data_IF_040808853338
#
_entry.id   IF_040808853338
#
_cell.length_a   1.000
_cell.length_b   1.000
_cell.length_c   1.000
_cell.angle_alpha   90.00
_cell.angle_beta   90.00
_cell.angle_gamma   90.00
#
_symmetry.space_group_name_H-M   'P 1'
#
loop_
_entity.id
_entity.type
_entity.pdbx_description
1 polymer ?
#
# COMPACT_ATOMS: atom_id res chain seq x y z
N UNK A 1 11.76 -11.05 8.64
CA UNK A 1 10.31 -10.35 9.78
C UNK A 1 9.59 -11.18 10.38
N UNK A 2 9.52 -11.61 11.80
CA UNK A 2 8.40 -12.53 12.41
C UNK A 2 7.49 -12.09 12.19
N UNK A 3 6.12 -13.61 11.65
CA UNK A 3 4.89 -13.25 11.65
C UNK A 3 4.06 -13.70 12.33
N UNK A 4 2.81 -13.33 12.96
CA UNK A 4 2.34 -13.74 14.27
C UNK A 4 0.92 -13.93 13.62
N UNK A 5 0.21 -14.70 14.32
CA UNK A 5 -1.35 -14.99 13.87
C UNK A 5 -2.34 -14.30 14.21
N UNK A 6 -3.42 -14.35 13.46
CA UNK A 6 -4.57 -13.39 13.46
C UNK A 6 -4.30 -13.49 15.53
N UNK A 7 -4.98 -14.04 16.05
CA UNK A 7 -5.25 -14.72 17.23
C UNK A 7 -4.41 -14.13 18.44
N UNK A 8 -2.46 -13.88 17.79
CA UNK A 8 -1.76 -13.29 18.72
C UNK A 8 -2.23 -11.82 18.47
N UNK A 9 -2.39 -11.40 17.14
CA UNK A 9 -2.20 -9.73 17.20
C UNK A 9 -3.80 -9.37 17.60
N UNK A 10 -4.73 -9.78 17.46
CA UNK A 10 -6.07 -9.54 18.40
C UNK A 10 -6.11 -9.45 19.79
N UNK A 11 -4.99 -10.03 20.50
CA UNK A 11 -4.75 -10.36 22.25
C UNK A 11 -4.02 -8.87 22.34
N UNK A 12 -3.38 -8.53 21.61
CA UNK A 12 -2.51 -7.38 21.65
C UNK A 12 -2.94 -5.89 21.92
N UNK A 13 -2.32 -5.37 22.95
CA UNK A 13 -2.73 -3.37 23.11
C UNK A 13 -2.17 -2.60 22.28
N UNK A 14 -1.06 -3.30 21.51
CA UNK A 14 -0.19 -2.31 20.57
C UNK A 14 -0.93 -2.05 19.13
N UNK A 15 -0.46 -1.96 18.03
CA UNK A 15 -0.19 -1.74 16.98
C UNK A 15 -0.06 -2.71 16.40
N UNK A 16 -1.29 -3.29 15.30
CA UNK A 16 -0.90 -4.91 14.36
C UNK A 16 -0.89 -4.00 12.86
N UNK A 17 0.07 -4.78 12.07
CA UNK A 17 -0.08 -3.89 10.66
C UNK A 17 0.39 -5.53 9.63
N UNK A 18 -0.66 -5.18 9.03
CA UNK A 18 -1.00 -6.51 8.02
C UNK A 18 -0.37 -6.48 6.97
N UNK A 19 0.69 -7.58 6.25
CA UNK A 19 1.80 -6.76 5.24
C UNK A 19 1.99 -8.14 4.09
N UNK A 20 2.03 -7.57 2.83
CA UNK A 20 2.41 -8.68 2.12
C UNK A 20 3.22 -10.08 2.60
N UNK A 21 3.09 -10.87 2.57
CA UNK A 21 4.05 -12.35 2.89
C UNK A 21 4.65 -12.91 1.51
N UNK A 22 5.77 -12.87 1.34
CA UNK A 22 6.75 -13.83 0.42
C UNK A 22 7.23 -13.36 -0.78
N UNK A 23 6.60 -11.83 -0.53
CA UNK A 23 7.20 -10.88 -1.92
C UNK A 23 6.87 -9.21 -0.81
N UNK A 24 7.70 -8.74 -1.46
CA UNK A 24 7.89 -7.28 -0.65
C UNK A 24 6.81 -6.12 -1.61
N UNK A 25 5.71 -5.89 -1.39
CA UNK A 25 4.68 -5.18 -1.87
C UNK A 25 4.81 -3.71 -1.35
N UNK A 26 5.22 -2.42 -2.72
CA UNK A 26 5.28 -1.13 -2.30
C UNK A 26 4.86 -0.92 -1.14
N UNK A 27 3.33 -1.28 -1.64
CA UNK A 27 2.47 -0.57 -0.30
C UNK A 27 2.54 -0.54 1.45
N UNK A 28 2.65 -2.22 1.67
CA UNK A 28 2.96 -2.78 2.39
C UNK A 28 4.36 -2.20 3.39
N UNK A 29 5.64 -1.92 2.43
CA UNK A 29 7.07 -1.53 2.47
C UNK A 29 7.05 0.47 3.07
N UNK A 30 6.07 0.72 2.33
CA UNK A 30 5.80 2.00 2.48
C UNK A 30 5.27 2.27 4.41
N UNK A 31 4.38 1.51 4.37
CA UNK A 31 3.74 1.25 5.81
C UNK A 31 4.68 1.19 6.40
N UNK A 32 5.57 0.06 6.61
CA UNK A 32 6.78 -0.42 7.75
C UNK A 32 7.42 0.84 7.69
N UNK A 33 7.84 1.36 6.70
CA UNK A 33 8.83 2.19 6.61
C UNK A 33 8.33 3.35 7.61
N UNK A 34 7.06 3.90 6.99
CA UNK A 34 6.21 4.71 7.83
C UNK A 34 6.26 4.81 9.64
N UNK A 35 5.99 3.49 9.74
CA UNK A 35 5.73 3.23 11.46
C UNK A 35 7.00 2.98 12.21
N UNK A 36 8.15 2.50 11.36
CA UNK A 36 9.45 2.78 11.64
C UNK A 36 10.32 4.13 11.71
N UNK A 37 9.74 4.66 10.90
CA UNK A 37 10.12 6.54 10.84
C UNK A 37 9.54 6.95 12.56
N UNK A 38 8.36 6.84 12.36
CA UNK A 38 7.79 7.36 14.12
C UNK A 38 7.98 6.23 15.04
N UNK A 39 8.98 5.49 15.07
CA UNK A 39 9.48 4.67 16.04
C UNK A 39 8.53 4.02 16.81
N UNK A 40 7.51 3.77 16.27
CA UNK A 40 6.23 2.64 16.56
C UNK A 40 6.30 0.91 16.47
N UNK A 41 6.30 0.34 17.25
CA UNK A 41 6.86 -0.62 17.21
C UNK A 41 5.15 -1.42 16.70
N UNK A 42 4.65 -2.47 15.89
CA UNK A 42 4.03 -2.90 15.39
C UNK A 42 4.10 -4.93 15.31
N UNK A 43 2.98 -5.63 15.48
CA UNK A 43 3.00 -6.80 15.45
C UNK A 43 2.93 -6.97 13.63
N UNK A 44 3.65 -7.63 13.19
CA UNK A 44 3.41 -8.26 11.66
C UNK A 44 2.46 -9.36 11.76
N UNK A 45 1.81 -9.06 10.82
CA UNK A 45 0.24 -10.63 10.22
C UNK A 45 0.59 -10.44 8.36
N UNK A 46 0.99 -11.93 8.56
CA UNK A 46 0.62 -12.11 7.08
C UNK A 46 -0.56 -12.07 6.20
N UNK A 47 -0.13 -11.61 4.96
CA UNK A 47 -1.42 -11.33 3.77
C UNK A 47 -1.10 -12.37 2.70
N UNK A 48 -1.26 -12.62 2.33
CA UNK A 48 -0.96 -13.84 0.52
C UNK A 48 -1.54 -13.04 -0.44
N UNK A 49 -1.31 -12.32 -0.95
CA UNK A 49 -1.68 -11.83 -2.35
C UNK A 49 -2.39 -12.69 -3.26
N UNK A 50 -3.75 -12.29 -4.35
CA UNK A 50 -4.68 -12.82 -4.40
C UNK A 50 -4.86 -14.23 -4.10
N UNK A 51 -5.32 -13.88 -3.18
CA UNK A 51 -6.23 -15.49 -1.97
C UNK A 51 -7.01 -14.43 -1.62
N UNK A 52 -7.97 -15.43 -0.96
CA UNK A 52 -9.51 -15.07 -0.34
C UNK A 52 -8.82 -14.22 0.98
N UNK A 53 -7.70 -15.04 1.64
CA UNK A 53 -7.66 -14.61 3.17
C UNK A 53 -8.70 -14.21 4.32
N UNK A 54 -9.60 -15.31 3.97
CA UNK A 54 -11.08 -15.00 4.56
C UNK A 54 -10.98 -14.91 6.16
N UNK A 55 -10.17 -15.41 7.27
CA UNK A 55 -10.14 -14.87 8.23
C UNK A 55 -9.45 -13.57 8.47
N UNK A 56 -8.56 -13.10 7.73
CA UNK A 56 -8.12 -11.55 8.01
C UNK A 56 -9.39 -10.46 7.55
N UNK A 57 -10.25 -11.39 5.94
CA UNK A 57 -11.53 -10.66 5.87
C UNK A 57 -12.43 -10.59 7.06
N UNK A 58 -12.95 -11.43 7.95
CA UNK A 58 -13.66 -11.63 8.71
C UNK A 58 -13.52 -10.87 10.13
N UNK A 59 -11.93 -10.57 10.45
CA UNK A 59 -11.35 -9.64 11.28
C UNK A 59 -11.57 -7.99 10.83
N UNK A 60 -11.29 -8.31 9.54
CA UNK A 60 -10.67 -6.31 9.61
C UNK A 60 -11.74 -6.13 8.64
N UNK A 61 -12.65 -6.15 7.74
CA UNK A 61 -13.59 -6.27 6.78
C UNK A 61 -12.42 -6.33 5.50
N UNK A 62 -11.35 -6.50 5.83
CA UNK A 62 -10.52 -5.98 4.65
C UNK A 62 -9.56 -7.71 4.23
N UNK A 63 -9.12 -7.72 2.93
CA UNK A 63 -8.53 -8.93 2.37
C UNK A 63 -7.10 -8.34 1.52
N UNK A 64 -6.89 -7.40 1.65
CA UNK A 64 -5.49 -6.75 0.63
C UNK A 64 -4.68 -6.12 2.31
N UNK A 65 -3.44 -5.86 1.98
CA UNK A 65 -2.21 -5.46 2.61
C UNK A 65 -2.11 -4.10 1.86
N UNK A 66 -1.66 -3.02 2.79
CA UNK A 66 -1.28 -3.02 3.94
C UNK A 66 -2.74 -2.55 5.03
N UNK A 67 -3.17 -3.16 6.24
CA UNK A 67 -3.87 -2.66 7.41
C UNK A 67 -3.38 -2.69 8.39
N UNK A 68 -3.53 -1.33 9.07
CA UNK A 68 -2.98 -0.92 10.47
C UNK A 68 -4.24 -0.85 11.17
N UNK A 69 -3.97 -2.04 12.43
CA UNK A 69 -5.05 -2.12 13.50
C UNK A 69 -4.80 -1.60 14.78
N UNK A 70 -5.49 -0.54 15.23
CA UNK A 70 -4.79 0.02 16.52
C UNK A 70 -6.17 -0.30 17.39
N UNK A 71 -6.31 -0.76 18.74
CA UNK A 71 -7.28 -1.38 19.63
C UNK A 71 -8.14 -0.24 19.77
N UNK A 72 -9.15 -0.55 19.88
CA UNK A 72 -10.55 0.15 19.46
C UNK A 72 -11.01 0.95 18.05
N UNK A 73 -10.26 1.00 17.42
CA UNK A 73 -10.41 2.20 16.30
C UNK A 73 -10.69 0.87 15.32
N UNK A 74 -11.49 1.33 14.16
CA UNK A 74 -11.73 1.06 13.26
C UNK A 74 -10.29 0.54 12.42
N UNK A 75 -9.88 0.11 11.40
CA UNK A 75 -8.88 -0.61 10.46
C UNK A 75 -8.46 0.62 9.42
N UNK A 76 -6.93 0.60 9.23
CA UNK A 76 -7.23 2.07 8.32
C UNK A 76 -6.25 1.05 6.85
N UNK A 77 -6.64 1.33 6.26
CA UNK A 77 -6.10 0.69 4.73
C UNK A 77 -5.55 2.15 3.82
N UNK A 78 -5.91 2.91 3.77
CA UNK A 78 -5.36 4.31 2.85
C UNK A 78 -4.18 4.62 3.73
N UNK A 79 -3.11 4.99 2.13
CA UNK A 79 -1.84 6.16 2.91
C UNK A 79 -1.73 6.84 3.73
N UNK A 80 -3.05 7.78 3.65
CA UNK A 80 -2.98 8.95 4.15
C UNK A 80 -3.57 8.85 5.84
N UNK A 81 -4.77 8.09 5.63
CA UNK A 81 -4.97 7.43 6.85
C UNK A 81 -4.03 6.59 7.81
N UNK A 82 -2.78 5.80 7.16
CA UNK A 82 -1.71 5.00 7.81
C UNK A 82 -0.94 6.70 8.41
N UNK A 83 -0.97 7.57 7.19
CA UNK A 83 0.22 8.60 7.95
C UNK A 83 -0.89 9.34 8.86
N UNK A 84 -1.76 9.39 8.98
CA UNK A 84 -2.14 10.03 10.22
C UNK A 84 -2.50 9.50 11.52
N UNK A 85 -2.39 8.22 11.07
CA UNK A 85 -2.38 7.18 12.53
C UNK A 85 -1.14 7.52 12.74
N UNK A 86 0.10 6.88 12.01
CA UNK A 86 1.43 7.26 12.65
C UNK A 86 2.18 8.58 13.35
N UNK A 87 1.29 9.42 12.61
CA UNK A 87 1.92 10.83 12.97
C UNK A 87 1.51 11.18 14.55
N UNK A 88 0.19 10.77 14.96
CA UNK A 88 -0.86 10.36 16.31
C UNK A 88 -0.22 9.68 17.21
N UNK A 89 0.58 8.55 16.85
CA UNK A 89 1.25 7.53 18.01
C UNK A 89 2.81 7.58 18.10
N UNK A 90 3.43 8.21 17.25
CA UNK A 90 4.76 7.95 17.33
C UNK A 90 5.30 9.16 17.38
N UNK A 91 6.89 9.17 17.94
CA UNK A 91 7.97 9.81 18.68
C UNK A 91 8.17 10.76 17.70
N UNK A 92 8.44 9.92 16.38
CA UNK A 92 9.54 10.47 15.29
C UNK A 92 9.33 11.51 14.73
N UNK A 93 10.00 12.50 14.25
CA UNK A 93 9.71 13.59 13.43
C UNK A 93 8.64 13.64 12.51
N UNK A 94 7.67 14.58 12.77
CA UNK A 94 6.45 14.60 11.90
C UNK A 94 7.22 15.00 10.87
N UNK A 95 6.42 14.15 9.57
CA UNK A 95 6.06 14.26 7.68
C UNK A 95 5.06 15.44 7.89
N UNK A 96 4.63 15.91 8.13
CA UNK A 96 3.92 16.39 7.82
C UNK A 96 4.23 17.80 8.81
N UNK A 97 4.01 19.04 7.14
CA UNK A 97 4.62 20.57 7.44
C UNK A 97 3.59 21.25 8.69
N UNK A 98 4.27 21.77 8.98
CA UNK A 98 3.26 23.28 10.03
C UNK A 98 2.71 23.95 9.39
N UNK A 99 2.78 24.43 7.83
CA UNK A 99 2.08 25.19 7.35
C UNK A 99 1.08 24.36 6.42
N UNK A 100 -0.22 25.56 6.66
CA UNK A 100 -1.01 24.53 5.79
C UNK A 100 -0.99 24.07 4.14
N UNK A 101 -0.48 25.13 3.51
CA UNK A 101 0.09 24.89 2.04
C UNK A 101 0.73 23.66 2.37
N UNK A 102 1.84 23.35 2.48
CA UNK A 102 2.69 22.52 2.98
C UNK A 102 2.31 21.20 2.99
N UNK A 103 1.05 20.75 4.02
CA UNK A 103 0.01 20.15 4.19
C UNK A 103 -0.28 19.58 2.94
N UNK A 104 -0.84 20.69 2.41
CA UNK A 104 -1.73 20.35 1.35
C UNK A 104 -0.74 19.23 -0.02
N UNK A 105 0.30 19.94 -0.46
CA UNK A 105 1.41 19.58 -0.96
C UNK A 105 1.68 18.28 -0.50
N UNK A 106 1.85 17.59 0.74
CA UNK A 106 2.38 16.26 1.27
C UNK A 106 1.26 15.32 0.82
N UNK A 107 0.09 15.75 1.57
CA UNK A 107 -1.31 15.31 1.05
C UNK A 107 -1.63 14.46 -0.87
N UNK A 108 -1.26 15.52 -1.31
CA UNK A 108 -1.55 15.73 -2.36
C UNK A 108 -0.49 14.47 -3.21
N UNK A 109 0.62 14.78 -2.71
CA UNK A 109 1.95 13.73 -3.40
C UNK A 109 1.80 12.41 -2.66
N UNK A 110 1.43 11.78 -1.62
CA UNK A 110 0.74 10.49 -1.13
C UNK A 110 -0.15 10.22 -1.76
N UNK A 111 -1.10 10.98 -2.29
CA UNK A 111 -2.45 9.98 -3.43
C UNK A 111 -1.79 10.25 -4.71
N UNK A 112 -1.17 11.09 -5.13
CA UNK A 112 -0.98 11.04 -6.31
C UNK A 112 0.57 9.56 -6.79
N UNK A 113 1.12 9.00 -5.30
CA UNK A 113 2.20 7.92 -5.72
C UNK A 113 1.54 6.53 -5.20
N UNK A 114 0.57 7.00 -3.78
CA UNK A 114 -0.08 5.60 -3.15
C UNK A 114 -1.41 5.35 -3.55
N UNK A 115 -2.14 6.35 -3.69
CA UNK A 115 -3.48 6.46 -3.88
C UNK A 115 -3.82 5.30 -5.06
N UNK A 116 -5.06 5.02 -5.00
CA UNK A 116 -5.83 4.62 -6.87
C UNK A 116 -5.73 5.44 -7.82
N UNK A 117 -5.21 4.65 -8.54
CA UNK A 117 -4.60 5.12 -9.95
C UNK A 117 -3.56 5.89 -9.79
N UNK A 118 -2.70 6.04 -9.10
CA UNK A 118 -1.70 6.85 -8.56
C UNK A 118 -0.22 5.72 -9.52
N UNK A 119 0.74 6.68 -9.16
CA UNK A 119 2.07 5.86 -9.50
C UNK A 119 2.39 4.68 -9.50
N UNK A 120 2.09 4.19 -8.39
CA UNK A 120 2.55 2.74 -7.65
C UNK A 120 1.44 1.75 -8.29
N UNK A 121 -0.14 2.72 -8.82
CA UNK A 121 -1.00 1.65 -9.47
C UNK A 121 -0.51 1.84 -11.12
N UNK A 122 -0.18 2.44 -11.77
CA UNK A 122 0.66 2.73 -12.93
C UNK A 122 1.88 1.72 -13.53
N UNK A 123 2.62 1.81 -12.22
CA UNK A 123 4.23 1.05 -12.06
C UNK A 123 3.64 -0.61 -12.46
N UNK A 124 2.43 -1.20 -11.10
CA UNK A 124 2.12 -2.03 -11.34
C UNK A 124 1.63 -2.63 -12.54
N UNK A 125 0.59 -1.83 -13.01
CA UNK A 125 0.37 -1.85 -14.35
C UNK A 125 0.94 -2.37 -15.19
N UNK A 126 2.61 -1.69 -15.39
CA UNK A 126 3.23 -2.28 -16.26
C UNK A 126 4.10 -3.08 -16.47
N UNK A 127 4.52 -3.65 -14.72
CA UNK A 127 4.93 -4.83 -14.71
C UNK A 127 3.98 -6.03 -14.82
N UNK A 128 2.61 -6.14 -14.53
CA UNK A 128 1.62 -6.78 -15.23
C UNK A 128 1.48 -7.13 -16.41
N UNK A 129 2.03 -6.22 -17.35
CA UNK A 129 1.92 -6.18 -18.92
C UNK A 129 3.56 -7.05 -19.27
N UNK A 130 4.38 -6.62 -18.42
CA UNK A 130 6.00 -7.23 -19.09
C UNK A 130 5.35 -8.98 -18.37
N UNK A 131 4.78 -9.12 -17.84
CA UNK A 131 4.44 -10.66 -17.12
C UNK A 131 3.86 -11.30 -18.60
N UNK A 132 2.80 -10.46 -18.39
CA UNK A 132 1.68 -11.19 -19.72
C UNK A 132 2.03 -11.27 -21.31
N UNK A 133 3.29 -10.60 -21.56
CA UNK A 133 3.81 -10.33 -22.58
C UNK A 133 4.50 -11.95 -22.74
N UNK A 134 5.11 -12.71 -21.75
CA UNK A 134 6.00 -14.05 -21.50
C UNK A 134 4.66 -14.98 -21.15
N UNK A 135 3.47 -14.75 -21.15
CA UNK A 135 2.76 -16.27 -21.02
C UNK A 135 1.45 -16.36 -22.38
N UNK A 136 1.09 -17.72 -22.46
CA UNK A 136 0.10 -17.72 -23.23
C UNK A 136 -1.70 -17.23 -22.92
N UNK A 137 -2.27 -17.24 -24.21
CA UNK A 137 -3.58 -16.73 -23.24
C UNK A 137 -4.42 -17.35 -21.98
N UNK A 138 -4.19 -18.51 -22.20
CA UNK A 138 -4.48 -19.01 -21.01
C UNK A 138 -4.22 -19.40 -19.65
N UNK A 139 -2.93 -18.94 -19.74
CA UNK A 139 -1.97 -19.00 -18.40
C UNK A 139 -2.02 -17.33 -18.45
N UNK A 140 -2.24 -16.42 -18.72
CA UNK A 140 -2.94 -14.91 -18.37
C UNK A 140 -4.08 -15.27 -18.02
N UNK A 141 -5.11 -15.54 -18.77
CA UNK A 141 -6.49 -15.73 -18.08
C UNK A 141 -6.73 -16.48 -16.67
N UNK A 142 -5.78 -17.46 -16.53
CA UNK A 142 -6.28 -18.29 -15.94
C UNK A 142 -5.15 -17.56 -14.57
N UNK A 143 -4.46 -16.54 -14.22
CA UNK A 143 -3.54 -15.69 -13.24
C UNK A 143 -4.26 -15.13 -12.76
N UNK A 144 -4.22 -15.11 -11.28
CA UNK A 144 -5.40 -14.92 -9.89
C UNK A 144 -4.71 -13.19 -9.82
N UNK A 145 -3.74 -13.35 -9.96
CA UNK A 145 -3.08 -11.65 -9.62
C UNK A 145 -4.02 -10.71 -10.45
N UNK A 146 -3.54 -11.27 -11.78
CA UNK A 146 -4.52 -10.38 -12.93
C UNK A 146 -5.79 -9.94 -12.54
N UNK A 147 -6.84 -11.17 -12.09
CA UNK A 147 -7.99 -10.98 -11.93
C UNK A 147 -8.03 -10.18 -10.85
N UNK A 148 -7.32 -10.78 -9.88
CA UNK A 148 -7.50 -9.81 -7.89
C UNK A 148 -6.72 -8.46 -8.26
N UNK A 149 -6.69 -7.76 -9.12
CA UNK A 149 -5.72 -6.37 -9.43
C UNK A 149 -6.53 -5.50 -10.39
N UNK A 150 -7.42 -6.73 -11.09
CA UNK A 150 -7.73 -5.66 -12.80
C UNK A 150 -7.31 -5.51 -13.36
N UNK A 151 -5.89 -6.59 -13.99
CA UNK A 151 -5.15 -6.65 -15.14
C UNK A 151 -5.99 -5.93 -16.15
N UNK A 152 -6.08 -5.44 -17.54
CA UNK A 152 -6.41 -5.25 -18.25
C UNK A 152 -5.52 -4.51 -19.50
N UNK A 153 -5.35 -5.37 -20.60
CA UNK A 153 -4.07 -5.00 -21.84
C UNK A 153 -4.53 -3.64 -22.71
N UNK A 154 -5.84 -3.52 -22.73
CA UNK A 154 -6.13 -2.33 -23.39
C UNK A 154 -5.24 -0.95 -22.78
N UNK A 155 -5.69 -1.13 -21.19
CA UNK A 155 -4.99 0.35 -20.46
C UNK A 155 -3.62 -0.09 -20.13
N UNK A 156 -2.86 -0.37 -20.87
CA UNK A 156 -1.43 0.22 -21.16
C UNK A 156 -1.36 1.19 -21.50
N UNK A 157 -1.35 2.01 -22.48
CA UNK A 157 -0.75 3.12 -23.34
C UNK A 157 -1.23 4.05 -22.11
N UNK A 158 -2.77 3.91 -21.40
CA UNK A 158 -3.07 5.16 -20.34
C UNK A 158 -2.26 4.82 -19.42
N UNK A 159 -1.36 3.84 -18.61
CA UNK A 159 -1.25 3.77 -17.68
C UNK A 159 0.76 4.30 -17.82
N UNK A 160 0.92 3.85 -18.84
CA UNK A 160 2.63 4.36 -19.36
C UNK A 160 2.41 6.04 -19.52
N UNK A 161 1.61 6.57 -19.94
CA UNK A 161 1.22 8.33 -20.08
C UNK A 161 1.02 8.32 -18.53
N UNK A 162 0.37 7.88 -17.86
CA UNK A 162 -0.46 8.57 -16.51
C UNK A 162 1.13 8.43 -15.69
N UNK A 163 1.93 7.34 -15.76
CA UNK A 163 3.02 7.56 -15.65
C UNK A 163 4.57 8.13 -15.75
N UNK A 164 4.52 8.48 -17.01
CA UNK A 164 5.12 9.53 -17.16
C UNK A 164 5.29 10.47 -17.06
N UNK A 165 3.72 10.90 -16.60
CA UNK A 165 3.29 12.46 -16.48
C UNK A 165 3.90 12.22 -15.20
N UNK A 166 3.30 11.83 -14.04
CA UNK A 166 3.94 11.69 -12.89
C UNK A 166 4.93 12.08 -12.46
N UNK A 167 6.20 11.29 -13.19
CA UNK A 167 7.70 11.26 -12.87
C UNK A 167 8.01 12.85 -13.55
N UNK A 168 7.24 13.18 -14.51
CA UNK A 168 7.44 14.33 -15.18
C UNK A 168 6.97 16.00 -14.05
N UNK A 169 6.08 15.50 -13.52
CA UNK A 169 5.65 16.91 -12.38
C UNK A 169 6.47 16.36 -11.01
N UNK A 170 7.14 15.58 -10.94
CA UNK A 170 8.16 15.09 -9.78
C UNK A 170 8.82 15.54 -10.08
N UNK A 171 9.73 15.35 -10.86
CA UNK A 171 11.02 16.20 -11.43
C UNK A 171 10.73 17.44 -11.08
N UNK A 172 10.10 17.76 -11.45
CA UNK A 172 9.67 19.76 -11.59
C UNK A 172 9.47 20.14 -10.05
N UNK A 173 8.55 19.94 -9.29
CA UNK A 173 8.55 19.67 -7.86
C UNK A 173 9.90 19.33 -7.03
N UNK A 174 10.90 18.68 -7.71
CA UNK A 174 12.21 18.48 -6.50
C UNK A 174 13.29 19.56 -7.36
N UNK A 175 12.82 20.41 -8.08
CA UNK A 175 13.57 21.03 -9.26
C UNK A 175 13.57 22.84 -7.97
N UNK A 176 12.22 22.61 -7.52
CA UNK A 176 11.39 24.19 -7.28
C UNK A 176 12.54 24.20 -4.96
#
# INVERSE_FOLDING_TARGET
MDYVSIEAAQATTGLTLVVNAGVPGPWSESAKALFRHHQIPFLAVPQIPATANEDLLAWTGHRNAPIAIYPSEPPRTRALELLELAERLGLGASLMPKKRAGRIQVTGWVQEIAGERGFGWCARYLIFNQWASQMSDAARAANPMFSAYGYDESSQARMLERAQSFLSDLALAIKA
#
